data_IF_038630314659
#
_entry.id   IF_038630314659
#
_cell.length_a   1.000
_cell.length_b   1.000
_cell.length_c   1.000
_cell.angle_alpha   90.00
_cell.angle_beta   90.00
_cell.angle_gamma   90.00
#
_symmetry.space_group_name_H-M   'P 1'
#
loop_
_entity.id
_entity.type
_entity.pdbx_description
1 polymer ?
#
# COMPACT_ATOMS: atom_id res chain seq x y z
N UNK A 1 -22.71 11.22 3.17
CA UNK A 1 -20.76 11.22 3.77
C UNK A 1 -19.81 12.70 3.19
N UNK A 2 -19.31 13.24 4.07
CA UNK A 2 -18.45 14.47 3.17
C UNK A 2 -17.29 13.72 2.51
N UNK A 3 -17.42 14.55 1.54
CA UNK A 3 -16.09 13.97 0.28
C UNK A 3 -15.04 13.45 0.49
N UNK A 4 -14.83 14.08 1.59
CA UNK A 4 -13.15 14.00 2.67
C UNK A 4 -13.26 12.51 3.04
N UNK A 5 -14.04 12.24 3.24
CA UNK A 5 -14.23 10.89 4.29
C UNK A 5 -14.80 9.84 2.94
N UNK A 6 -15.91 10.17 2.20
CA UNK A 6 -16.45 9.14 1.38
C UNK A 6 -16.29 8.81 -0.02
N UNK A 7 -15.01 9.54 -0.39
CA UNK A 7 -14.48 9.86 -1.68
C UNK A 7 -12.54 8.89 -1.47
N UNK A 8 -13.08 8.09 -2.31
CA UNK A 8 -11.66 7.02 -2.16
C UNK A 8 -11.26 6.11 -3.13
N UNK A 9 -9.88 6.76 -3.48
CA UNK A 9 -8.88 6.59 -4.82
C UNK A 9 -8.12 5.29 -3.99
N UNK A 10 -8.62 4.25 -5.09
CA UNK A 10 -7.94 2.54 -4.39
C UNK A 10 -6.27 3.00 -5.84
N UNK A 11 -5.38 3.23 -5.12
CA UNK A 11 -4.57 3.28 -5.92
C UNK A 11 -3.07 2.09 -5.85
N UNK A 12 -2.68 1.54 -6.68
CA UNK A 12 -1.42 0.40 -6.97
C UNK A 12 -0.26 1.14 -7.68
N UNK A 13 0.73 1.03 -7.07
CA UNK A 13 2.02 1.17 -7.93
C UNK A 13 2.71 0.26 -8.98
N UNK A 14 3.25 0.64 -10.34
CA UNK A 14 3.99 -0.54 -11.12
C UNK A 14 2.48 -1.39 -11.66
N UNK A 15 1.99 -1.95 -11.20
CA UNK A 15 0.94 -3.25 -11.89
C UNK A 15 0.14 -4.08 -11.16
N UNK A 16 -1.16 -4.12 -11.10
CA UNK A 16 -1.99 -5.14 -10.44
C UNK A 16 -1.38 -6.50 -10.05
N UNK A 17 -0.90 -6.74 -11.03
CA UNK A 17 -0.28 -8.39 -10.56
C UNK A 17 0.45 -8.50 -9.20
N UNK A 18 1.66 -7.37 -9.13
CA UNK A 18 2.80 -7.48 -8.11
C UNK A 18 2.61 -6.28 -7.19
N UNK A 19 1.71 -5.52 -7.65
CA UNK A 19 1.42 -4.26 -6.10
C UNK A 19 0.05 -4.85 -6.11
N UNK A 20 0.18 -3.93 -4.61
CA UNK A 20 -1.20 -3.63 -3.62
C UNK A 20 -1.97 -2.33 -3.73
N UNK A 21 -3.32 -2.02 -4.12
CA UNK A 21 -3.81 -1.54 -4.20
C UNK A 21 -3.88 -0.92 -2.35
N UNK A 22 -3.38 0.18 -2.72
CA UNK A 22 -4.01 1.07 -1.17
C UNK A 22 -4.80 2.62 -1.47
N UNK A 23 -5.44 2.55 -0.35
CA UNK A 23 -7.21 3.40 -0.13
C UNK A 23 -6.22 4.98 0.25
N UNK A 24 -6.50 5.71 -0.78
CA UNK A 24 -6.37 7.37 -0.65
C UNK A 24 -7.61 7.66 -0.12
N UNK A 25 -7.95 8.67 0.91
CA UNK A 25 -8.98 9.40 1.10
C UNK A 25 -8.49 10.67 0.10
N UNK A 26 -10.18 11.48 -0.27
CA UNK A 26 -9.59 12.85 -0.67
C UNK A 26 -9.36 13.93 0.10
N UNK A 27 -9.49 13.32 1.42
CA UNK A 27 -9.09 13.98 2.79
C UNK A 27 -7.88 14.56 2.93
N UNK A 28 -7.58 13.31 2.67
CA UNK A 28 -5.39 13.03 2.74
C UNK A 28 -4.70 14.94 2.62
N UNK A 29 -4.00 14.65 3.45
CA UNK A 29 -3.41 16.07 3.43
C UNK A 29 -1.74 15.94 2.94
N UNK A 30 -1.40 14.58 2.85
CA UNK A 30 0.37 14.15 2.68
C UNK A 30 0.42 13.17 2.33
N UNK A 31 1.47 12.87 1.83
CA UNK A 31 1.94 11.51 1.45
C UNK A 31 3.57 10.87 2.17
N UNK A 32 3.67 9.65 2.41
CA UNK A 32 4.56 9.62 3.19
C UNK A 32 5.78 9.77 2.21
N UNK A 33 6.60 9.73 2.33
CA UNK A 33 8.22 10.43 1.17
C UNK A 33 8.54 9.50 0.64
N UNK A 34 8.81 7.94 1.01
CA UNK A 34 8.80 6.81 0.29
C UNK A 34 8.09 6.58 -1.10
N UNK A 35 6.92 7.52 -1.19
CA UNK A 35 5.94 7.40 -2.30
C UNK A 35 6.20 8.37 -3.02
N UNK A 36 7.01 9.65 -2.77
CA UNK A 36 7.17 10.72 -2.77
C UNK A 36 8.04 11.04 -4.28
N UNK A 37 9.07 9.79 -3.87
CA UNK A 37 10.37 10.04 -4.86
C UNK A 37 10.48 8.95 -5.62
N UNK A 38 10.56 9.36 -6.79
CA UNK A 38 10.88 8.36 -8.17
C UNK A 38 12.12 8.92 -9.31
N UNK A 39 12.99 9.03 -8.50
CA UNK A 39 14.06 9.70 -9.35
C UNK A 39 14.81 8.80 -10.18
N UNK A 40 16.13 8.65 -10.50
CA UNK A 40 16.71 8.03 -11.89
C UNK A 40 17.46 7.42 -10.69
N UNK A 41 17.73 7.81 -9.97
CA UNK A 41 18.39 6.99 -8.89
C UNK A 41 18.07 5.76 -7.94
N UNK A 42 18.30 4.46 -7.80
CA UNK A 42 17.50 3.58 -7.10
C UNK A 42 17.80 3.84 -5.67
N UNK A 43 16.73 4.61 -5.18
CA UNK A 43 17.00 4.82 -3.00
C UNK A 43 16.87 3.43 -2.53
N UNK A 44 17.40 3.06 -1.82
CA UNK A 44 16.88 2.11 -0.75
C UNK A 44 15.36 2.14 -0.30
N UNK A 45 14.94 3.76 0.02
CA UNK A 45 13.70 3.87 0.56
C UNK A 45 12.69 4.40 -0.37
N UNK A 46 13.19 3.61 -1.64
CA UNK A 46 11.98 4.34 -2.89
C UNK A 46 10.73 3.48 -2.83
N UNK A 47 9.32 3.91 -3.02
CA UNK A 47 8.56 3.07 -2.83
C UNK A 47 8.39 2.40 -4.53
N UNK A 48 8.52 3.35 -5.34
CA UNK A 48 8.54 2.94 -6.77
C UNK A 48 9.54 1.88 -7.39
N UNK A 49 10.55 1.85 -6.61
CA UNK A 49 11.95 1.12 -7.20
C UNK A 49 11.84 -0.53 -6.09
N UNK A 50 10.89 -0.19 -5.02
CA UNK A 50 11.21 -1.21 -4.67
C UNK A 50 9.82 -2.16 -4.93
N UNK A 51 8.68 -1.75 -5.52
CA UNK A 51 8.11 -2.37 -6.58
C UNK A 51 8.19 -2.82 -7.50
N UNK A 52 8.82 -2.21 -8.43
CA UNK A 52 9.54 -2.08 -9.31
C UNK A 52 10.67 -3.55 -9.44
N UNK A 53 11.61 -3.70 -8.37
CA UNK A 53 12.24 -4.99 -8.10
C UNK A 53 11.35 -6.48 -8.16
N UNK A 54 10.16 -5.81 -7.09
CA UNK A 54 9.09 -7.09 -6.57
C UNK A 54 8.61 -7.54 -8.21
N UNK A 55 8.44 -6.62 -8.93
CA UNK A 55 7.89 -6.53 -10.47
C UNK A 55 9.22 -7.53 -11.40
N UNK A 56 10.35 -6.86 -11.39
CA UNK A 56 11.22 -7.85 -12.24
C UNK A 56 11.72 -9.31 -11.37
N UNK A 57 10.97 -9.49 -10.27
CA UNK A 57 11.80 -11.08 -9.88
C UNK A 57 10.49 -11.70 -10.21
N UNK A 58 9.07 -11.60 -10.19
CA UNK A 58 8.23 -12.00 -10.28
C UNK A 58 7.97 -12.12 -11.36
N UNK A 59 8.47 -11.39 -12.70
CA UNK A 59 8.67 -12.12 -14.38
C UNK A 59 9.61 -12.93 -14.39
N UNK A 60 11.07 -13.06 -13.73
CA UNK A 60 11.79 -14.08 -13.73
C UNK A 60 11.34 -15.01 -13.25
N UNK A 61 11.17 -15.15 -12.53
CA UNK A 61 10.24 -16.61 -11.05
C UNK A 61 8.71 -16.55 -11.02
N UNK A 62 8.32 -16.91 -12.44
CA UNK A 62 6.64 -16.52 -12.58
C UNK A 62 5.80 -17.50 -11.96
N UNK A 63 6.28 -18.75 -12.17
CA UNK A 63 5.59 -19.77 -11.57
C UNK A 63 5.55 -20.13 -10.04
N UNK A 64 6.85 -19.42 -9.51
CA UNK A 64 7.20 -19.31 -7.83
C UNK A 64 6.71 -17.79 -7.30
N UNK A 65 7.04 -16.85 -7.86
CA UNK A 65 6.89 -15.33 -7.56
C UNK A 65 5.08 -15.67 -7.29
N UNK A 66 4.73 -15.70 -8.73
CA UNK A 66 2.70 -14.75 -8.70
C UNK A 66 1.83 -15.43 -7.53
N UNK A 67 2.31 -16.68 -7.19
CA UNK A 67 1.17 -16.99 -6.59
C UNK A 67 1.88 -16.76 -5.02
N UNK A 68 2.82 -16.76 -4.64
CA UNK A 68 3.19 -16.09 -3.53
C UNK A 68 2.86 -14.79 -2.96
N UNK A 69 2.89 -14.01 -4.07
CA UNK A 69 2.54 -12.57 -4.31
C UNK A 69 0.86 -12.35 -4.17
N UNK A 70 0.55 -13.19 -4.60
CA UNK A 70 -1.41 -13.07 -4.94
C UNK A 70 -1.22 -13.50 -3.79
N UNK A 71 -1.37 -14.69 -2.84
CA UNK A 71 -1.47 -14.90 -1.42
C UNK A 71 -1.25 -13.37 -0.41
N UNK A 72 -0.36 -13.27 -0.45
CA UNK A 72 -0.20 -11.81 0.36
C UNK A 72 -0.57 -10.70 0.29
N UNK A 73 -1.29 -10.42 -0.77
CA UNK A 73 -2.07 -8.89 -1.27
C UNK A 73 -3.29 -9.53 -1.32
N UNK A 74 -4.00 -10.53 -1.53
CA UNK A 74 -5.10 -10.82 -1.05
C UNK A 74 -5.86 -10.94 0.15
N UNK A 75 -4.79 -11.39 1.07
CA UNK A 75 -5.22 -11.25 2.54
C UNK A 75 -5.04 -9.79 2.66
N UNK A 76 -4.11 -9.23 2.41
CA UNK A 76 -3.69 -8.15 2.80
C UNK A 76 -4.68 -6.90 2.76
N UNK A 77 -5.52 -6.74 1.14
CA UNK A 77 -6.79 -5.76 0.86
C UNK A 77 -7.63 -6.52 0.95
N UNK A 78 -7.99 -7.49 1.59
CA UNK A 78 -9.34 -8.15 2.59
C UNK A 78 -9.42 -7.87 3.95
N UNK A 79 -7.88 -7.54 4.45
CA UNK A 79 -7.78 -7.01 5.87
C UNK A 79 -8.37 -5.38 5.86
N UNK A 80 -7.61 -4.73 4.73
CA UNK A 80 -8.03 -3.39 4.65
C UNK A 80 -9.45 -2.75 4.34
N UNK A 81 -10.10 -3.88 3.51
CA UNK A 81 -11.78 -3.58 2.84
C UNK A 81 -12.28 -3.72 4.27
N UNK A 82 -11.85 -4.99 5.23
CA UNK A 82 -12.79 -4.99 6.36
C UNK A 82 -12.37 -3.61 7.47
N UNK A 83 -11.49 -3.31 7.52
CA UNK A 83 -11.26 -2.49 8.09
C UNK A 83 -11.47 -1.03 7.81
N UNK A 84 -12.05 -1.13 6.71
CA UNK A 84 -12.57 0.31 6.04
C UNK A 84 -13.86 1.04 6.71
N UNK A 85 -14.96 0.42 6.86
CA UNK A 85 -15.97 0.85 7.65
C UNK A 85 -15.97 1.48 9.28
N UNK A 86 -15.26 0.76 9.67
CA UNK A 86 -14.48 1.05 11.27
C UNK A 86 -13.41 2.98 10.82
N UNK A 87 -12.57 3.03 10.11
CA UNK A 87 -11.76 4.28 9.92
C UNK A 87 -12.61 4.99 9.58
N UNK A 88 -13.90 4.85 8.61
CA UNK A 88 -14.84 5.99 8.29
C UNK A 88 -15.70 6.62 8.43
N UNK A 89 -16.40 5.32 9.86
CA UNK A 89 -17.18 5.38 11.13
C UNK A 89 -16.50 6.73 12.20
N UNK A 90 -14.99 6.17 12.45
CA UNK A 90 -14.12 7.03 13.62
C UNK A 90 -14.22 8.79 12.86
N UNK A 91 -13.73 8.40 11.62
CA UNK A 91 -13.62 9.84 10.65
C UNK A 91 -14.53 10.72 10.73
N UNK A 92 -16.01 10.02 10.62
CA UNK A 92 -17.28 10.53 10.78
C UNK A 92 -17.97 11.50 12.07
N UNK A 93 -17.34 10.53 12.69
CA UNK A 93 -17.51 11.12 14.05
C UNK A 93 -16.12 12.21 14.74
N UNK A 94 -14.97 12.10 14.41
CA UNK A 94 -14.38 13.43 14.67
C UNK A 94 -14.78 14.33 13.77
N UNK A 95 -14.83 14.24 12.84
CA UNK A 95 -15.37 15.25 11.49
C UNK A 95 -16.57 15.80 12.80
N UNK A 96 -17.58 15.48 13.40
CA UNK A 96 -18.96 15.73 13.89
C UNK A 96 -18.47 16.67 14.73
N UNK A 97 -17.62 16.23 15.61
CA UNK A 97 -17.11 16.81 17.23
C UNK A 97 -15.92 17.51 17.04
N UNK A 98 -14.78 17.35 16.15
CA UNK A 98 -13.95 18.43 16.03
C UNK A 98 -13.36 19.08 14.94
N UNK A 99 -14.07 18.68 13.66
CA UNK A 99 -13.86 19.45 12.29
C UNK A 99 -13.19 18.54 11.36
N UNK A 100 -13.17 19.18 10.12
CA UNK A 100 -12.59 18.81 9.32
C UNK A 100 -11.08 18.45 9.35
N UNK A 101 -10.37 19.14 9.66
CA UNK A 101 -8.86 19.04 10.00
C UNK A 101 -8.26 17.67 10.46
N UNK A 102 -9.24 17.79 12.02
CA UNK A 102 -8.84 16.23 12.78
C UNK A 102 -9.39 15.12 12.12
N UNK A 103 -10.18 15.16 11.49
CA UNK A 103 -10.79 13.91 10.61
C UNK A 103 -9.95 13.47 9.26
N UNK A 104 -9.57 14.75 8.69
CA UNK A 104 -8.59 14.62 7.45
C UNK A 104 -7.10 13.78 8.09
N UNK A 105 -6.74 14.48 9.08
CA UNK A 105 -5.38 13.79 9.53
C UNK A 105 -5.26 12.52 10.22
N UNK A 106 -6.57 11.87 10.64
CA UNK A 106 -6.83 10.24 10.56
C UNK A 106 -6.79 9.86 9.86
N UNK A 107 -7.61 10.39 8.50
CA UNK A 107 -7.45 9.56 7.32
C UNK A 107 -6.18 9.32 6.54
N UNK A 108 -5.71 10.51 6.75
CA UNK A 108 -4.08 10.90 6.13
C UNK A 108 -3.32 9.83 7.06
N UNK A 109 -3.20 9.79 8.55
CA UNK A 109 -2.33 8.91 8.84
C UNK A 109 -2.71 7.42 8.35
N UNK A 110 -3.80 7.22 8.49
CA UNK A 110 -4.71 5.43 8.66
C UNK A 110 -4.19 5.49 6.57
N UNK A 111 -4.28 6.28 5.71
CA UNK A 111 -3.85 6.02 4.48
C UNK A 111 -2.12 5.40 4.30
N UNK A 112 -1.44 6.62 5.32
CA UNK A 112 -0.09 6.29 4.91
C UNK A 112 0.52 5.32 5.43
N UNK A 113 -0.13 4.89 6.54
CA UNK A 113 0.47 3.25 7.50
C UNK A 113 0.23 1.95 6.57
N UNK A 114 -0.70 2.43 5.94
CA UNK A 114 -1.48 1.19 4.98
C UNK A 114 0.02 1.16 4.10
N UNK A 115 0.37 2.28 3.25
CA UNK A 115 1.50 2.25 2.45
C UNK A 115 2.48 2.14 3.18
N UNK A 116 2.87 2.70 4.33
CA UNK A 116 4.29 2.20 4.36
C UNK A 116 4.46 0.02 4.64
N UNK A 117 3.03 -0.14 5.56
CA UNK A 117 2.75 -1.57 5.57
C UNK A 117 3.23 -2.43 4.11
N UNK A 118 2.46 -1.79 3.10
CA UNK A 118 2.29 -2.53 1.96
C UNK A 118 4.51 -2.14 1.51
N UNK A 119 4.77 -1.23 2.18
CA UNK A 119 6.08 -1.48 1.19
C UNK A 119 7.00 -2.25 2.11
N UNK A 120 7.05 -2.39 3.34
CA UNK A 120 7.11 -3.55 4.41
C UNK A 120 7.08 -5.02 3.41
N UNK A 121 5.93 -5.42 3.35
CA UNK A 121 5.49 -6.41 3.03
C UNK A 121 5.92 -6.90 1.26
N UNK A 122 6.21 -5.48 0.88
CA UNK A 122 7.04 -5.89 -0.56
C UNK A 122 8.37 -6.10 -0.16
N UNK A 123 8.97 -6.13 0.30
CA UNK A 123 10.48 -6.05 0.97
C UNK A 123 10.74 -7.32 1.24
N UNK A 124 9.71 -7.99 2.12
CA UNK A 124 9.73 -8.94 2.42
C UNK A 124 9.38 -10.44 1.63
N UNK A 125 8.52 -9.97 0.68
CA UNK A 125 8.67 -10.73 -0.78
C UNK A 125 9.36 -10.85 -1.24
N UNK A 126 10.13 -9.90 -1.53
CA UNK A 126 11.19 -9.77 -2.49
C UNK A 126 12.67 -10.91 -1.61
N UNK A 127 12.68 -10.31 -0.46
CA UNK A 127 13.87 -11.38 0.69
C UNK A 127 13.45 -12.65 0.29
N UNK A 128 12.06 -13.06 0.12
CA UNK A 128 11.43 -14.44 0.78
C UNK A 128 11.70 -15.58 -1.15
N UNK A 129 11.00 -14.50 -2.02
CA UNK A 129 11.12 -15.37 -2.98
C UNK A 129 12.53 -15.32 -4.01
N UNK A 130 13.62 -14.17 -3.40
CA UNK A 130 15.12 -14.82 -3.48
C UNK A 130 15.31 -15.71 -3.03
N UNK A 131 15.34 -15.84 -1.49
CA UNK A 131 15.63 -16.97 -0.41
C UNK A 131 15.26 -18.09 -1.69
N UNK A 132 13.96 -18.55 -1.71
CA UNK A 132 13.22 -19.47 -2.25
C UNK A 132 13.91 -19.88 -3.60
N UNK A 133 14.22 -19.16 -4.32
CA UNK A 133 14.65 -19.51 -5.95
C UNK A 133 15.99 -19.78 -5.95
N UNK A 134 17.01 -19.09 -4.63
CA UNK A 134 18.50 -18.97 -5.23
C UNK A 134 18.74 -20.62 -4.01
N UNK A 135 17.82 -20.95 -3.27
CA UNK A 135 18.37 -22.30 -2.71
C UNK A 135 17.03 -23.47 -3.18
N UNK A 136 16.43 -23.40 -3.75
CA UNK A 136 15.56 -24.79 -4.48
C UNK A 136 16.79 -25.02 -5.83
N UNK A 137 17.49 -25.98 -5.21
CA UNK A 137 18.10 -27.09 -6.08
C UNK A 137 17.10 -28.31 -6.40
#
# INVERSE_FOLDING_TARGET
MPPEIGLVMWWCINTPKTGAYIPWYFGTTGFPSEYTTGNEEFPLDSAYWTFFELKMLAHHYCNLAFPMIQEVWSRFEAEISASRTRTESEALRIFKSSGREEASQLLTTRSNDIARETLVQTRQLIADIKTKAWFME
#
